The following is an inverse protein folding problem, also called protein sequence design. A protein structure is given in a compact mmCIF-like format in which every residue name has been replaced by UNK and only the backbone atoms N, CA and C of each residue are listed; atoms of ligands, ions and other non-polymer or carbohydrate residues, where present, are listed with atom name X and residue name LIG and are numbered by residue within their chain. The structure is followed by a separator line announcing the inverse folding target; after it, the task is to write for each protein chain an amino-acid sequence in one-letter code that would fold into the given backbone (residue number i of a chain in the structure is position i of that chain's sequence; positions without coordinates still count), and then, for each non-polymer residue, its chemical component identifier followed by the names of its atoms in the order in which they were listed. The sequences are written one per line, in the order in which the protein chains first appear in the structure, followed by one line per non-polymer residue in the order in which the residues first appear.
data_IF_099753224032
#
_entry.id   IF_099753224032
#
_cell.length_a   1.000
_cell.length_b   1.000
_cell.length_c   1.000
_cell.angle_alpha   90.00
_cell.angle_beta   90.00
_cell.angle_gamma   90.00
#
_symmetry.space_group_name_H-M   'P 1'
#
loop_
_entity.id
_entity.type
_entity.pdbx_description
1 polymer ?
#
# COMPACT_ATOMS: atom_id res chain seq x y z
N UNK A 1 -14.22 21.83 -9.25
CA UNK A 1 -13.27 22.02 -10.65
C UNK A 1 -13.13 21.07 -11.23
N UNK A 2 -13.68 21.18 -12.57
CA UNK A 2 -13.31 20.19 -13.59
C UNK A 2 -11.91 20.10 -14.23
N UNK A 3 -10.54 20.79 -13.64
CA UNK A 3 -9.95 20.50 -13.77
C UNK A 3 -9.32 19.41 -13.06
N UNK A 4 -9.61 19.06 -12.05
CA UNK A 4 -9.11 17.41 -11.79
C UNK A 4 -9.16 16.12 -13.01
N UNK A 5 -10.65 16.62 -13.58
CA UNK A 5 -10.16 15.93 -15.29
C UNK A 5 -9.18 15.96 -15.83
N UNK A 6 -8.95 17.49 -16.04
CA UNK A 6 -8.54 17.77 -17.07
C UNK A 6 -7.27 18.10 -17.01
N UNK A 7 -6.79 17.66 -15.56
CA UNK A 7 -5.21 17.24 -15.18
C UNK A 7 -4.80 16.77 -16.12
N UNK A 8 -3.45 17.21 -16.58
CA UNK A 8 -2.65 16.40 -17.22
C UNK A 8 -2.02 15.33 -16.35
N UNK A 9 -1.62 14.17 -16.59
CA UNK A 9 -0.85 13.24 -16.14
C UNK A 9 0.43 13.94 -15.54
N UNK A 10 1.00 13.89 -14.45
CA UNK A 10 1.87 14.12 -13.74
C UNK A 10 3.16 12.78 -13.89
N UNK A 11 4.02 13.17 -14.14
CA UNK A 11 5.35 12.51 -14.71
C UNK A 11 5.36 12.29 -13.08
N UNK A 12 6.11 11.31 -12.62
CA UNK A 12 7.19 10.85 -11.28
C UNK A 12 8.50 12.13 -10.55
N UNK A 13 8.69 12.61 -11.50
CA UNK A 13 9.91 14.01 -11.46
C UNK A 13 8.59 14.98 -10.96
N UNK A 14 7.70 15.29 -11.54
CA UNK A 14 6.67 16.34 -10.94
C UNK A 14 6.08 16.10 -9.64
N UNK A 15 5.76 14.51 -9.57
CA UNK A 15 5.53 14.73 -8.22
C UNK A 15 6.26 14.61 -7.19
N UNK A 16 7.51 14.46 -7.52
CA UNK A 16 8.78 14.79 -6.22
C UNK A 16 8.50 15.97 -6.33
N UNK A 17 8.62 16.89 -7.15
CA UNK A 17 8.47 18.33 -6.98
C UNK A 17 7.51 18.59 -6.03
N UNK A 18 6.37 18.28 -6.44
CA UNK A 18 5.16 18.46 -5.26
C UNK A 18 5.20 18.31 -3.98
N UNK A 19 5.65 17.16 -4.22
CA UNK A 19 5.63 16.57 -2.37
C UNK A 19 7.12 17.21 -1.43
N UNK A 20 8.07 18.25 -2.20
CA UNK A 20 8.74 18.40 -1.57
C UNK A 20 8.20 19.41 -1.38
N UNK A 21 7.25 20.39 -2.62
CA UNK A 21 6.91 21.76 -1.99
C UNK A 21 6.19 21.35 -0.79
N UNK A 22 5.13 20.60 -0.77
CA UNK A 22 4.06 20.20 0.07
C UNK A 22 5.21 19.91 1.49
N UNK A 23 6.40 20.02 1.57
CA UNK A 23 6.87 19.90 3.00
C UNK A 23 7.47 18.19 3.08
N UNK A 24 7.65 17.51 2.47
CA UNK A 24 8.02 16.20 2.60
C UNK A 24 9.27 16.03 2.58
N UNK A 25 10.17 15.30 3.51
CA UNK A 25 11.69 15.26 3.39
C UNK A 25 12.03 14.26 2.26
N UNK A 26 12.95 14.47 1.19
CA UNK A 26 13.16 13.62 0.45
C UNK A 26 14.58 13.40 0.52
N UNK A 27 15.38 12.73 0.36
CA UNK A 27 16.91 12.72 0.18
C UNK A 27 17.52 12.11 -0.87
N UNK A 28 16.66 11.23 -1.65
CA UNK A 28 17.40 10.65 -2.98
C UNK A 28 15.97 10.75 -4.18
N UNK A 29 15.97 11.99 -4.50
CA UNK A 29 14.64 12.10 -5.61
C UNK A 29 14.61 11.19 -6.42
N UNK A 30 16.00 10.89 -7.05
CA UNK A 30 15.69 9.29 -8.32
C UNK A 30 15.19 8.18 -7.45
N UNK A 31 15.52 7.87 -6.39
CA UNK A 31 14.76 6.21 -6.16
C UNK A 31 13.66 7.12 -5.24
N UNK A 32 12.95 8.07 -5.22
CA UNK A 32 11.50 7.83 -4.84
C UNK A 32 11.07 8.67 -6.33
N UNK A 33 11.63 8.53 -7.33
CA UNK A 33 10.46 8.62 -8.81
C UNK A 33 10.45 7.01 -8.69
N UNK A 34 11.66 5.99 -8.84
CA UNK A 34 11.52 4.71 -8.99
C UNK A 34 10.74 4.03 -8.19
N UNK A 35 10.28 4.70 -6.92
CA UNK A 35 9.24 3.97 -6.21
C UNK A 35 7.81 4.84 -6.93
N UNK A 36 7.38 5.66 -7.09
CA UNK A 36 6.62 6.27 -7.57
C UNK A 36 6.23 5.97 -8.79
N UNK A 37 6.75 5.40 -9.61
CA UNK A 37 6.74 5.08 -10.82
C UNK A 37 6.12 3.13 -10.90
N UNK A 38 7.13 2.49 -10.05
CA UNK A 38 6.29 1.35 -9.61
C UNK A 38 5.36 0.91 -9.14
N UNK A 39 5.30 1.45 -7.67
CA UNK A 39 4.46 1.54 -6.84
C UNK A 39 2.92 1.53 -7.39
N UNK A 40 3.01 3.34 -8.02
CA UNK A 40 2.13 4.19 -8.09
C UNK A 40 1.88 5.01 -6.80
N UNK A 41 1.51 6.44 -7.51
CA UNK A 41 1.74 7.73 -6.52
C UNK A 41 0.12 7.41 -5.74
N UNK A 42 -1.06 7.20 -6.40
CA UNK A 42 -2.15 6.44 -5.80
C UNK A 42 -2.34 5.75 -4.96
N UNK A 43 -1.48 4.71 -4.89
CA UNK A 43 -1.29 3.72 -3.93
C UNK A 43 -0.39 4.44 -2.67
N UNK A 44 0.95 5.14 -3.11
CA UNK A 44 1.49 6.08 -1.80
C UNK A 44 0.72 6.68 -1.08
N UNK A 45 0.09 7.54 -1.94
CA UNK A 45 -0.56 8.43 -1.15
C UNK A 45 -1.68 8.14 0.14
N UNK A 46 -1.94 6.61 0.16
CA UNK A 46 -2.44 6.32 1.08
C UNK A 46 -1.66 6.13 2.10
N UNK A 47 -0.15 5.44 2.09
CA UNK A 47 0.64 5.48 3.40
C UNK A 47 1.42 7.09 3.40
N UNK A 48 1.34 8.18 2.70
CA UNK A 48 1.43 9.43 3.12
C UNK A 48 0.00 10.23 3.62
N UNK A 49 -1.06 9.89 3.98
CA UNK A 49 -1.99 10.34 4.34
C UNK A 49 -1.92 10.86 5.94
N UNK A 50 -0.97 10.02 6.79
CA UNK A 50 -1.05 10.03 8.30
C UNK A 50 0.34 10.99 8.25
N UNK A 51 0.76 11.50 7.64
CA UNK A 51 1.77 12.53 7.74
C UNK A 51 1.64 13.73 7.69
N UNK A 52 0.21 13.72 6.82
CA UNK A 52 -0.22 15.39 6.77
C UNK A 52 -0.61 16.43 8.20
N UNK A 53 -0.31 17.02 7.87
CA UNK A 53 -0.83 18.42 8.90
C UNK A 53 -2.26 18.38 9.00
N UNK A 54 -2.80 18.80 9.82
CA UNK A 54 -4.58 19.34 9.69
C UNK A 54 -3.95 20.96 9.96
N UNK A 55 -5.14 21.28 8.73
CA UNK A 55 -5.93 20.64 7.92
C UNK A 55 -6.08 20.05 6.93
N UNK A 56 -6.02 18.86 6.81
CA UNK A 56 -5.50 17.56 5.63
C UNK A 56 -5.82 18.68 4.10
N UNK A 57 -6.56 19.41 4.31
CA UNK A 57 -7.26 19.68 3.14
C UNK A 57 -5.78 20.51 2.39
N UNK A 58 -5.29 20.78 3.06
CA UNK A 58 -3.77 22.12 2.90
C UNK A 58 -2.79 21.04 1.97
N UNK A 59 -3.07 19.73 2.45
CA UNK A 59 -2.09 18.89 1.52
C UNK A 59 -0.41 19.12 2.26
N UNK A 60 0.11 19.52 3.25
CA UNK A 60 1.46 20.09 3.57
C UNK A 60 1.42 19.41 4.98
N UNK A 61 3.08 18.47 4.81
CA UNK A 61 3.13 17.87 5.56
C UNK A 61 4.37 17.77 6.93
N UNK A 62 3.75 17.08 7.95
CA UNK A 62 4.46 17.34 9.37
C UNK A 62 5.57 17.83 9.09
N UNK A 63 5.98 18.83 10.09
CA UNK A 63 7.67 19.12 10.26
C UNK A 63 7.99 17.53 10.40
N UNK A 64 9.84 17.41 9.72
CA UNK A 64 10.08 16.17 10.00
C UNK A 64 9.55 14.45 9.31
N UNK A 65 8.34 14.64 8.54
CA UNK A 65 7.62 13.95 7.48
C UNK A 65 8.80 13.98 6.85
N UNK A 66 8.66 12.19 6.25
CA UNK A 66 9.80 11.88 5.19
C UNK A 66 9.41 10.77 4.34
N UNK A 67 9.55 10.91 2.85
CA UNK A 67 8.75 9.55 1.79
C UNK A 67 9.66 8.29 2.68
N UNK A 68 11.06 8.46 3.14
CA UNK A 68 11.12 6.88 3.67
C UNK A 68 10.46 6.74 4.78
N UNK A 69 9.67 7.46 5.52
CA UNK A 69 8.86 6.70 6.65
C UNK A 69 7.27 6.38 5.99
N UNK A 70 6.80 6.75 5.13
CA UNK A 70 5.69 5.97 3.88
C UNK A 70 6.14 4.69 3.66
N UNK A 71 7.43 5.16 2.76
CA UNK A 71 7.94 3.47 2.55
C UNK A 71 8.40 2.51 3.31
N UNK A 72 8.49 2.57 4.70
CA UNK A 72 8.63 1.50 5.55
C UNK A 72 7.71 1.23 6.02
N UNK A 73 6.08 1.92 6.23
CA UNK A 73 5.14 1.47 6.27
C UNK A 73 4.59 0.60 5.56
N UNK A 74 4.83 1.10 4.24
CA UNK A 74 4.40 0.59 3.10
C UNK A 74 4.87 -0.94 3.17
N UNK A 75 6.29 -1.02 2.99
CA UNK A 75 7.01 -2.45 3.40
C UNK A 75 6.44 -3.39 4.50
N UNK A 76 6.13 -2.76 5.57
CA UNK A 76 6.06 -3.46 6.67
C UNK A 76 4.37 -4.04 5.99
N UNK A 77 3.19 -3.12 5.77
CA UNK A 77 2.33 -3.55 5.43
C UNK A 77 2.04 -5.01 4.34
N UNK A 78 2.61 -4.51 3.52
CA UNK A 78 3.19 -5.41 2.10
C UNK A 78 3.88 -6.72 3.04
N UNK A 79 4.78 -6.97 3.64
CA UNK A 79 4.87 -8.17 4.40
C UNK A 79 3.95 -9.05 5.17
N UNK A 80 3.62 -7.98 5.69
CA UNK A 80 2.10 -8.72 6.45
C UNK A 80 0.88 -9.05 5.78
N UNK A 81 0.40 -8.23 4.97
CA UNK A 81 -0.24 -9.08 3.67
C UNK A 81 0.46 -10.30 3.47
N UNK A 82 1.25 -10.63 2.57
CA UNK A 82 1.90 -11.94 2.44
C UNK A 82 1.61 -13.02 3.30
N UNK A 83 2.35 -12.03 4.55
CA UNK A 83 2.25 -13.24 5.95
C UNK A 83 0.89 -13.86 6.29
N UNK A 84 -0.12 -13.13 6.11
CA UNK A 84 -1.67 -13.04 6.13
C UNK A 84 -2.24 -14.53 5.52
N UNK A 85 -1.66 -13.69 4.06
CA UNK A 85 -2.29 -14.78 3.20
C UNK A 85 -1.43 -16.02 3.13
N UNK A 86 -0.65 -16.18 3.32
CA UNK A 86 0.17 -18.06 3.47
C UNK A 86 -0.63 -18.23 4.96
N UNK A 87 -0.70 -17.75 5.89
CA UNK A 87 -1.84 -18.54 7.05
C UNK A 87 -2.96 -18.35 6.33
N UNK A 88 -3.62 -17.91 5.96
CA UNK A 88 -5.10 -18.14 5.47
C UNK A 88 -4.88 -19.50 4.41
N UNK A 89 -4.04 -19.55 3.68
CA UNK A 89 -4.30 -20.55 2.56
C UNK A 89 -4.11 -21.97 3.59
N UNK A 90 -2.93 -21.73 4.42
CA UNK A 90 -2.74 -23.12 5.31
C UNK A 90 -4.27 -23.37 6.33
N UNK A 91 -5.03 -22.60 6.41
CA UNK A 91 -6.35 -22.66 6.97
C UNK A 91 -7.35 -23.02 6.29
N UNK A 92 -7.27 -22.84 4.98
CA UNK A 92 -8.13 -23.14 3.92
C UNK A 92 -7.67 -24.41 3.54
N UNK A 93 -6.55 -25.32 3.41
CA UNK A 93 -6.03 -26.36 3.29
C UNK A 93 -6.30 -27.66 4.46
N UNK A 94 -5.94 -26.85 5.64
CA UNK A 94 -6.87 -27.64 6.61
C UNK A 94 -8.14 -27.80 6.51
N UNK A 95 -9.29 -27.30 6.84
CA UNK A 95 -10.56 -27.18 6.49
C UNK A 95 -10.86 -28.16 5.08
N UNK A 96 -10.19 -27.84 4.02
CA UNK A 96 -10.54 -28.79 3.05
C UNK A 96 -10.52 -30.11 3.69
N UNK A 97 -9.00 -30.50 3.88
CA UNK A 97 -8.61 -31.38 4.85
C UNK A 97 -9.83 -32.52 5.61
N UNK A 98 -9.78 -31.69 6.40
CA UNK A 98 -11.35 -31.98 7.46
C UNK A 98 -12.36 -32.35 7.44
N UNK A 99 -13.14 -31.26 5.98
CA UNK A 99 -14.19 -31.60 5.78
C UNK A 99 -14.17 -33.04 4.91
N UNK A 100 -13.39 -33.23 3.67
CA UNK A 100 -13.14 -34.50 3.52
C UNK A 100 -13.38 -35.54 3.89
N UNK A 101 -12.69 -35.70 5.43
CA UNK A 101 -12.42 -36.55 6.17
C UNK A 101 -14.14 -36.65 7.09
N UNK A 102 -14.72 -35.76 7.16
CA UNK A 102 -16.11 -35.75 7.86
C UNK A 102 -17.05 -36.27 6.63
N UNK A 103 -16.94 -35.81 5.82
CA UNK A 103 -17.99 -36.85 4.43
C UNK A 103 -17.22 -38.19 3.84
N UNK A 104 -15.97 -38.60 3.71
CA UNK A 104 -16.22 -40.25 3.38
C UNK A 104 -16.52 -40.53 5.25
N UNK A 105 -16.45 -39.79 6.54
CA UNK A 105 -17.21 -41.08 7.80
C UNK A 105 -18.68 -41.11 7.57
N UNK A 106 -19.16 -40.02 7.00
CA UNK A 106 -20.47 -39.86 7.33
C UNK A 106 -20.86 -40.94 5.64
N UNK A 107 -20.28 -41.06 4.76
CA UNK A 107 -20.86 -41.43 3.70
C UNK A 107 -20.34 -42.74 3.54
N UNK A 108 -19.12 -43.44 4.44
CA UNK A 108 -19.13 -44.28 3.80
C UNK A 108 -17.92 -44.47 3.13
N UNK A 109 -18.24 -44.29 2.04
CA UNK A 109 -17.05 -44.42 0.73
C UNK A 109 -17.40 -43.29 -0.19
N UNK A 110 -16.60 -42.33 -0.48
CA UNK A 110 -16.82 -41.24 -1.07
C UNK A 110 -15.93 -41.73 -2.16
N UNK A 111 -14.99 -41.83 -1.91
CA UNK A 111 -13.50 -41.92 -3.42
C UNK A 111 -13.23 -43.32 -3.47
#
# INVERSE_FOLDING_TARGET
MSSDFNKTYKSPTDIVVLLKDRGLGITDPQRTEHYIRNIGYYRLSAYLYPFLQIPKEEHHFKTGSTFQDALNIYRFDKKLRLFLFNEIEKVEISLRSSLANIVEEETGNIF
#
